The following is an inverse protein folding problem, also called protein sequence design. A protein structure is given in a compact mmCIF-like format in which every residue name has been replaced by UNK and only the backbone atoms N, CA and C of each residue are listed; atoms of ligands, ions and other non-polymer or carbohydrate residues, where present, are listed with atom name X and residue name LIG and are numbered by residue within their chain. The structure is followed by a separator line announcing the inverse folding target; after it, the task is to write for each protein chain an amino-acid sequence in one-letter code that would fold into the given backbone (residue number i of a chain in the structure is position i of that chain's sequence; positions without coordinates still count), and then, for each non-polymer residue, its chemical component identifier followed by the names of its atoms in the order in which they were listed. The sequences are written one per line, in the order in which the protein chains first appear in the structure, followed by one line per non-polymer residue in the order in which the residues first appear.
data_IF_760166286406
#
_entry.id   IF_760166286406
#
_cell.length_a   1.000
_cell.length_b   1.000
_cell.length_c   1.000
_cell.angle_alpha   90.00
_cell.angle_beta   90.00
_cell.angle_gamma   90.00
#
_symmetry.space_group_name_H-M   'P 1'
#
loop_
_entity.id
_entity.type
_entity.pdbx_description
1 polymer ?
#
# COMPACT_ATOMS: atom_id res chain seq x y z
N UNK A 1 -19.48 -21.36 -4.51
CA UNK A 1 -19.48 -20.13 -3.54
C UNK A 1 -19.10 -20.12 -2.84
N UNK A 2 -19.74 -21.17 -1.71
CA UNK A 2 -19.64 -21.39 -0.75
C UNK A 2 -18.34 -21.43 -0.09
N UNK A 3 -17.30 -22.12 -0.64
CA UNK A 3 -16.21 -23.05 -0.47
C UNK A 3 -14.76 -21.82 -0.42
N UNK A 4 -15.51 -20.62 -1.58
CA UNK A 4 -14.75 -19.77 -1.47
C UNK A 4 -14.72 -18.69 -0.03
N UNK A 5 -15.73 -18.16 -0.15
CA UNK A 5 -16.36 -17.47 1.26
C UNK A 5 -15.48 -18.17 2.69
N UNK A 6 -15.94 -19.62 2.86
CA UNK A 6 -15.20 -19.99 4.23
C UNK A 6 -13.41 -20.08 3.94
N UNK A 7 -12.60 -20.31 3.05
CA UNK A 7 -11.66 -20.14 2.43
C UNK A 7 -10.49 -18.61 3.17
N UNK A 8 -11.76 -17.67 2.24
CA UNK A 8 -11.67 -16.16 2.77
C UNK A 8 -11.94 -15.71 3.77
N UNK A 9 -12.37 -16.56 4.70
CA UNK A 9 -12.95 -16.33 5.89
C UNK A 9 -11.42 -16.67 7.31
N UNK A 10 -10.96 -17.59 7.01
CA UNK A 10 -9.96 -18.40 7.20
C UNK A 10 -8.57 -17.65 7.06
N UNK A 11 -8.32 -17.12 5.79
CA UNK A 11 -7.42 -16.24 5.85
C UNK A 11 -7.60 -14.94 6.64
N UNK A 12 -8.94 -14.19 6.55
CA UNK A 12 -9.16 -12.84 7.07
C UNK A 12 -8.68 -13.47 8.72
N UNK A 13 -8.91 -14.38 9.55
CA UNK A 13 -8.89 -14.79 10.98
C UNK A 13 -7.55 -15.23 11.15
N UNK A 14 -6.63 -15.72 10.25
CA UNK A 14 -4.85 -15.77 10.41
C UNK A 14 -4.48 -14.91 10.20
N UNK A 15 -5.01 -13.91 9.35
CA UNK A 15 -3.98 -12.42 9.46
C UNK A 15 -4.77 -11.83 10.56
N UNK A 16 -5.70 -11.51 11.01
CA UNK A 16 -6.02 -10.81 12.55
C UNK A 16 -5.06 -11.89 13.60
N UNK A 17 -4.88 -12.65 13.51
CA UNK A 17 -4.13 -13.66 14.40
C UNK A 17 -2.79 -12.77 14.48
N UNK A 18 -1.75 -12.86 13.38
CA UNK A 18 -0.87 -12.29 13.30
C UNK A 18 -0.56 -11.35 13.72
N UNK A 19 -1.59 -10.34 13.31
CA UNK A 19 -1.57 -9.07 14.06
C UNK A 19 -1.53 -9.06 15.23
N UNK A 20 -2.62 -9.72 15.82
CA UNK A 20 -2.65 -9.32 17.56
C UNK A 20 -1.29 -10.41 18.04
N UNK A 21 -0.69 -11.27 17.65
CA UNK A 21 0.62 -11.92 18.36
C UNK A 21 1.41 -11.16 17.99
N UNK A 22 1.28 -10.12 16.92
CA UNK A 22 2.71 -9.24 16.80
C UNK A 22 2.27 -7.78 17.89
N UNK A 23 1.37 -7.38 18.30
CA UNK A 23 1.02 -6.22 19.10
C UNK A 23 0.72 -6.70 20.88
N UNK A 24 1.52 -8.19 21.00
CA UNK A 24 1.78 -8.61 21.91
C UNK A 24 3.20 -8.45 22.44
N UNK A 25 3.46 -7.77 23.65
CA UNK A 25 4.95 -7.34 24.01
C UNK A 25 5.55 -8.91 24.51
N UNK A 26 6.81 -8.89 24.06
CA UNK A 26 7.44 -10.62 23.60
C UNK A 26 6.89 -11.87 23.46
N UNK A 27 5.96 -11.58 22.37
CA UNK A 27 5.45 -12.65 21.78
C UNK A 27 6.38 -13.17 21.14
N UNK A 28 6.66 -12.55 19.61
CA UNK A 28 7.60 -12.57 18.84
C UNK A 28 8.65 -11.54 18.17
N UNK A 29 9.47 -11.62 19.43
CA UNK A 29 10.75 -10.92 19.03
C UNK A 29 11.82 -11.56 17.92
N UNK A 30 11.70 -12.89 17.52
CA UNK A 30 12.73 -13.30 16.50
C UNK A 30 12.16 -12.59 15.34
N UNK A 31 12.69 -11.91 14.47
CA UNK A 31 12.64 -11.08 13.10
C UNK A 31 12.36 -11.94 11.94
N UNK A 32 13.05 -13.16 12.17
CA UNK A 32 13.34 -14.40 11.26
C UNK A 32 11.42 -15.10 11.60
N UNK A 33 11.06 -15.67 12.47
CA UNK A 33 9.82 -16.48 12.69
C UNK A 33 9.26 -15.41 11.98
N UNK A 34 8.80 -14.21 12.28
CA UNK A 34 7.86 -13.07 11.67
C UNK A 34 8.22 -13.42 10.26
N UNK A 35 9.18 -13.00 9.08
CA UNK A 35 9.75 -13.09 7.80
C UNK A 35 8.59 -14.69 7.80
N UNK A 36 9.33 -15.37 7.99
CA UNK A 36 9.06 -16.77 7.69
C UNK A 36 7.34 -16.97 7.07
N UNK A 37 6.32 -16.59 8.79
CA UNK A 37 5.41 -16.57 8.89
C UNK A 37 4.68 -15.96 7.71
N UNK A 38 5.30 -14.83 7.42
CA UNK A 38 4.63 -13.75 6.34
C UNK A 38 5.23 -14.24 5.23
N UNK A 39 5.93 -14.71 5.07
CA UNK A 39 6.05 -15.59 3.70
C UNK A 39 5.70 -16.59 3.23
N UNK A 40 5.28 -17.98 4.73
CA UNK A 40 4.54 -19.03 4.20
C UNK A 40 2.91 -18.51 4.03
N UNK A 41 2.08 -17.15 4.69
CA UNK A 41 0.91 -16.61 4.63
C UNK A 41 0.52 -15.78 3.05
N UNK A 42 1.77 -14.91 2.80
CA UNK A 42 1.58 -14.49 1.64
C UNK A 42 1.81 -15.88 -0.06
N UNK A 43 2.81 -17.16 0.28
CA UNK A 43 2.90 -18.19 -0.40
C UNK A 43 0.85 -18.53 -0.92
N UNK A 44 0.42 -19.11 0.41
CA UNK A 44 -0.75 -19.28 0.19
C UNK A 44 -1.83 -18.22 0.03
N UNK A 45 -1.87 -17.45 0.06
CA UNK A 45 -2.55 -16.41 -0.67
C UNK A 45 -2.45 -16.65 -2.10
N UNK A 46 -0.98 -16.49 -2.57
CA UNK A 46 -0.83 -16.58 -4.05
C UNK A 46 -1.26 -18.17 -4.43
N UNK A 47 -1.28 -18.76 -3.94
CA UNK A 47 -1.90 -20.19 -4.24
C UNK A 47 -2.99 -20.42 -4.17
N UNK A 48 -3.87 -19.76 -3.12
CA UNK A 48 -5.09 -19.75 -3.54
C UNK A 48 -5.83 -18.94 -4.53
N UNK A 49 -5.15 -17.88 -4.45
CA UNK A 49 -5.38 -16.49 -5.69
C UNK A 49 -5.32 -17.73 -7.54
N UNK A 50 -4.39 -17.86 -7.18
CA UNK A 50 -4.21 -19.18 -8.73
C UNK A 50 -5.12 -20.17 -9.08
N UNK A 51 -5.65 -21.24 -7.51
CA UNK A 51 -6.69 -21.69 -7.85
C UNK A 51 -8.01 -21.49 -7.78
N UNK A 52 -8.19 -19.83 -7.60
CA UNK A 52 -9.65 -19.17 -7.55
C UNK A 52 -9.44 -18.04 -8.76
N UNK A 53 -8.59 -18.62 -9.50
CA UNK A 53 -8.57 -17.43 -11.11
C UNK A 53 -10.77 -17.86 -11.30
N UNK A 54 -11.16 -17.19 -11.47
CA UNK A 54 -12.44 -17.46 -11.47
C UNK A 54 -12.14 -17.80 -13.72
N UNK A 55 -13.00 -18.66 -13.99
CA UNK A 55 -13.07 -19.41 -15.37
C UNK A 55 -13.96 -18.43 -15.81
N UNK A 56 -14.24 -17.25 -15.51
CA UNK A 56 -14.86 -16.57 -16.02
C UNK A 56 -14.39 -15.69 -16.91
N UNK A 57 -14.57 -16.01 -18.50
CA UNK A 57 -14.53 -15.42 -19.37
C UNK A 57 -14.92 -14.19 -19.31
N UNK A 58 -15.57 -12.79 -18.48
CA UNK A 58 -16.13 -12.36 -18.50
C UNK A 58 -14.98 -11.22 -18.83
N UNK A 59 -15.05 -10.25 -19.53
CA UNK A 59 -13.76 -9.17 -20.05
C UNK A 59 -13.59 -8.54 -18.35
N UNK A 60 -12.25 -8.52 -18.03
CA UNK A 60 -11.72 -7.97 -17.54
C UNK A 60 -12.10 -6.23 -17.65
N UNK A 61 -13.42 -5.86 -16.24
CA UNK A 61 -14.00 -4.85 -16.64
C UNK A 61 -12.49 -4.11 -16.79
N UNK A 62 -13.03 -2.75 -17.60
CA UNK A 62 -11.47 -1.92 -18.23
C UNK A 62 -11.22 -1.06 -17.31
N UNK A 63 -12.20 -0.26 -16.24
CA UNK A 63 -11.95 -0.13 -15.03
C UNK A 63 -10.38 -0.91 -13.49
N UNK A 64 -10.82 -2.14 -13.86
CA UNK A 64 -9.49 -3.23 -13.46
C UNK A 64 -8.73 -3.24 -13.70
N UNK A 65 -8.63 -3.12 -15.37
CA UNK A 65 -7.16 -2.78 -16.36
C UNK A 65 -6.53 -2.00 -15.75
N UNK A 66 -6.96 -0.75 -15.87
CA UNK A 66 -6.32 0.63 -15.69
C UNK A 66 -5.87 0.73 -13.88
N UNK A 67 -6.97 0.13 -13.17
CA UNK A 67 -6.44 0.44 -12.03
C UNK A 67 -5.14 -0.62 -11.67
N UNK A 68 -4.55 -1.67 -12.04
CA UNK A 68 -3.51 -2.85 -12.22
C UNK A 68 -2.64 -1.91 -12.55
N UNK A 69 -2.69 -1.37 -13.85
CA UNK A 69 -1.68 -0.76 -14.33
C UNK A 69 -1.58 0.67 -13.76
N UNK A 70 -2.50 1.39 -13.23
CA UNK A 70 -2.20 2.59 -12.22
C UNK A 70 -1.38 1.97 -11.00
N UNK A 71 -1.35 0.74 -10.35
CA UNK A 71 -0.55 0.25 -9.36
C UNK A 71 0.61 -0.58 -9.56
N UNK A 72 0.92 -0.48 -10.95
CA UNK A 72 2.16 -1.41 -11.43
C UNK A 72 2.96 0.48 -11.96
N UNK A 73 2.61 1.28 -12.21
CA UNK A 73 3.05 2.58 -12.29
C UNK A 73 3.26 3.15 -10.61
N UNK A 74 2.18 3.26 -10.03
CA UNK A 74 2.63 3.66 -9.03
C UNK A 74 3.63 3.36 -7.37
N UNK A 75 4.01 2.06 -7.76
CA UNK A 75 5.20 1.20 -7.78
C UNK A 75 6.25 1.43 -8.04
N UNK A 76 6.92 1.93 -9.00
CA UNK A 76 7.87 2.37 -9.84
C UNK A 76 7.97 3.43 -9.41
N UNK A 77 7.32 4.42 -9.56
CA UNK A 77 7.47 5.88 -9.51
C UNK A 77 7.18 7.06 -8.39
N UNK A 78 6.73 6.20 -7.13
CA UNK A 78 6.31 7.24 -6.10
C UNK A 78 7.20 7.75 -5.58
N UNK A 79 8.21 7.66 -5.22
CA UNK A 79 9.05 8.30 -4.85
C UNK A 79 9.62 9.36 -5.61
N UNK A 80 9.07 9.70 -6.79
CA UNK A 80 9.49 10.72 -7.62
C UNK A 80 8.33 12.03 -8.05
N UNK A 81 7.23 10.75 -8.38
CA UNK A 81 5.97 11.67 -9.03
C UNK A 81 4.74 11.27 -8.43
N UNK A 82 3.84 12.51 -7.91
CA UNK A 82 2.99 12.34 -6.46
C UNK A 82 1.58 13.03 -7.36
N UNK A 83 1.52 13.38 -8.80
CA UNK A 83 0.65 13.88 -9.02
C UNK A 83 -0.16 13.15 -9.67
N UNK A 84 -1.61 12.79 -9.96
CA UNK A 84 -2.30 12.16 -10.46
C UNK A 84 -2.22 12.44 -12.11
N UNK A 85 -2.02 13.44 -12.46
CA UNK A 85 -2.18 13.49 -14.12
C UNK A 85 -0.73 12.67 -14.67
N UNK A 86 0.30 12.65 -13.65
CA UNK A 86 1.32 11.73 -14.21
C UNK A 86 0.89 10.57 -14.54
N UNK A 87 0.25 9.45 -13.99
CA UNK A 87 -0.21 7.85 -14.14
C UNK A 87 -1.21 8.61 -14.94
N UNK A 88 -2.42 9.16 -15.12
CA UNK A 88 -3.38 9.49 -15.98
C UNK A 88 -2.57 9.24 -17.79
N UNK A 89 -1.65 10.31 -17.63
CA UNK A 89 -0.80 10.48 -18.71
C UNK A 89 -0.28 9.22 -19.12
N UNK A 90 0.33 8.66 -18.19
CA UNK A 90 0.81 6.93 -18.51
C UNK A 90 0.39 6.13 -18.79
N UNK A 91 -1.25 6.06 -18.58
CA UNK A 91 -2.48 5.24 -18.43
C UNK A 91 -2.86 5.75 -19.85
N UNK A 92 -2.33 6.83 -20.86
CA UNK A 92 -3.36 7.00 -21.75
C UNK A 92 -4.19 7.80 -21.91
N UNK A 93 -5.07 8.05 -20.88
CA UNK A 93 -6.16 8.77 -20.62
C UNK A 93 -6.40 9.66 -19.65
N UNK A 94 -7.78 10.47 -20.03
CA UNK A 94 -7.71 11.83 -19.27
C UNK A 94 -7.49 12.30 -17.16
N UNK A 95 -6.94 13.04 -16.69
CA UNK A 95 -7.18 12.75 -15.32
C UNK A 95 -8.47 12.31 -14.84
N UNK A 96 -9.68 12.97 -15.41
CA UNK A 96 -11.22 13.03 -15.24
C UNK A 96 -11.61 11.34 -15.09
N UNK A 97 -11.38 10.77 -16.17
CA UNK A 97 -11.67 9.73 -16.58
C UNK A 97 -11.10 8.74 -16.12
N UNK A 98 -9.51 8.84 -15.72
CA UNK A 98 -8.55 8.24 -14.65
C UNK A 98 -9.38 8.14 -13.30
N UNK A 99 -9.19 8.96 -12.60
CA UNK A 99 -9.79 9.45 -11.14
C UNK A 99 -11.05 8.59 -11.24
N UNK A 100 -12.09 8.54 -12.01
CA UNK A 100 -13.45 8.12 -11.88
C UNK A 100 -13.18 6.52 -12.15
N UNK A 101 -12.58 6.17 -12.90
CA UNK A 101 -12.44 4.28 -12.91
C UNK A 101 -11.48 3.97 -11.97
N UNK A 102 -10.55 4.32 -11.58
CA UNK A 102 -9.88 4.32 -10.25
C UNK A 102 -10.84 4.24 -9.29
N UNK A 103 -11.95 5.32 -8.70
CA UNK A 103 -12.06 5.53 -7.28
C UNK A 103 -13.45 3.56 -7.91
N UNK A 104 -14.02 3.88 -9.04
CA UNK A 104 -14.70 2.24 -8.96
C UNK A 104 -14.30 1.24 -8.90
N UNK A 105 -13.01 0.89 -9.74
CA UNK A 105 -12.45 -0.11 -8.97
C UNK A 105 -11.98 -0.59 -7.58
N UNK A 106 -11.37 0.52 -7.23
CA UNK A 106 -10.78 0.61 -5.59
C UNK A 106 -11.53 1.20 -4.36
N UNK A 107 -12.51 2.01 -4.83
CA UNK A 107 -13.21 2.70 -3.84
C UNK A 107 -12.78 4.05 -3.31
N UNK A 108 -11.36 3.99 -3.30
CA UNK A 108 -10.59 5.41 -3.25
C UNK A 108 -10.30 6.02 -4.70
N UNK A 109 -9.70 7.51 -4.00
CA UNK A 109 -9.37 8.28 -5.58
C UNK A 109 -8.08 7.73 -5.59
N UNK A 110 -7.51 8.25 -7.00
CA UNK A 110 -5.82 8.02 -6.82
C UNK A 110 -5.30 8.81 -5.99
N UNK A 111 -5.31 9.97 -5.68
CA UNK A 111 -4.67 10.67 -4.62
C UNK A 111 -4.40 10.46 -3.03
N UNK A 112 -5.47 9.52 -2.96
CA UNK A 112 -5.70 9.20 -1.79
C UNK A 112 -4.81 7.56 -1.61
N UNK A 113 -4.54 6.73 -2.75
CA UNK A 113 -3.88 5.56 -2.56
C UNK A 113 -2.05 6.36 -2.92
N UNK A 114 -1.93 7.51 -3.87
CA UNK A 114 -0.69 7.58 -3.99
C UNK A 114 -0.19 8.35 -2.30
N UNK A 115 -0.72 9.23 -1.88
CA UNK A 115 -0.58 9.66 -0.37
C UNK A 115 -0.68 8.53 0.45
N UNK A 116 -0.95 7.57 0.90
CA UNK A 116 -0.74 6.62 1.65
C UNK A 116 0.27 5.58 1.08
N UNK A 117 0.39 5.49 0.05
CA UNK A 117 2.10 4.37 -0.47
C UNK A 117 3.14 5.22 0.39
N UNK A 118 3.17 6.84 -0.06
CA UNK A 118 3.96 7.63 0.42
C UNK A 118 4.30 7.77 2.13
N UNK A 119 3.35 8.27 2.73
CA UNK A 119 3.24 7.73 4.16
C UNK A 119 3.51 6.39 4.99
N UNK A 120 2.61 5.56 4.00
CA UNK A 120 3.60 4.06 4.40
C UNK A 120 4.68 4.20 4.73
N UNK A 121 5.27 4.63 3.80
CA UNK A 121 7.11 4.15 3.32
C UNK A 121 7.66 5.26 4.08
N UNK A 122 7.32 6.37 4.23
CA UNK A 122 7.68 7.28 5.43
C UNK A 122 8.03 6.99 6.78
N UNK A 123 6.71 6.29 7.15
CA UNK A 123 6.47 5.78 8.58
C UNK A 123 7.52 4.64 8.66
N UNK A 124 7.61 3.36 7.56
CA UNK A 124 8.32 2.69 7.84
C UNK A 124 10.19 3.14 8.02
N UNK A 125 10.53 4.42 6.86
CA UNK A 125 11.91 4.42 7.10
C UNK A 125 12.06 5.46 8.50
N UNK A 126 11.03 6.18 8.64
CA UNK A 126 11.06 6.95 10.33
C UNK A 126 11.42 5.33 11.21
N UNK A 127 10.48 4.70 11.83
CA UNK A 127 11.11 3.59 12.44
C UNK A 127 11.85 2.67 12.26
N UNK A 128 12.30 2.24 11.21
CA UNK A 128 13.49 1.28 10.41
C UNK A 128 14.83 2.01 10.40
N UNK A 129 14.63 3.15 10.24
CA UNK A 129 16.25 3.90 10.11
C UNK A 129 16.59 4.84 10.93
N UNK A 130 17.69 5.01 10.81
CA UNK A 130 18.47 6.15 11.72
C UNK A 130 18.76 7.59 10.90
N UNK A 131 18.12 7.59 9.20
CA UNK A 131 18.31 8.56 8.80
C UNK A 131 17.98 10.03 9.32
N UNK A 132 18.30 10.79 8.74
CA UNK A 132 17.79 11.93 9.04
C UNK A 132 16.37 12.48 8.43
N UNK A 133 15.17 13.34 8.84
CA UNK A 133 13.33 13.43 8.37
C UNK A 133 14.50 13.99 6.99
N UNK A 134 15.40 14.68 6.79
CA UNK A 134 15.19 15.47 5.32
C UNK A 134 15.71 14.58 4.70
N UNK A 135 16.28 13.34 4.78
CA UNK A 135 17.04 12.68 3.91
C UNK A 135 15.53 11.36 3.30
N UNK A 136 15.01 11.38 4.58
CA UNK A 136 14.03 10.64 4.46
C UNK A 136 13.07 11.16 2.82
N UNK A 137 12.85 12.51 3.53
CA UNK A 137 11.70 13.69 2.66
C UNK A 137 12.35 13.24 1.48
N UNK A 138 13.97 13.74 1.08
CA UNK A 138 14.25 13.56 -0.49
C UNK A 138 14.00 12.45 -1.02
N UNK A 139 14.18 11.45 -0.32
CA UNK A 139 14.04 9.89 -0.72
C UNK A 139 13.09 9.39 -1.22
N UNK A 140 11.82 10.28 -0.82
CA UNK A 140 9.89 10.28 -1.22
C UNK A 140 9.93 11.08 -2.03
N UNK A 141 11.29 11.99 -2.99
CA UNK A 141 10.27 12.80 -3.81
C UNK A 141 10.26 14.45 -3.31
N UNK A 142 10.53 14.82 -1.80
CA UNK A 142 9.84 16.21 -1.54
C UNK A 142 11.62 17.01 -1.81
N UNK A 143 11.40 17.99 -2.31
CA UNK A 143 12.55 18.86 -2.74
C UNK A 143 12.46 19.82 -1.46
N UNK A 144 11.36 19.68 -0.08
CA UNK A 144 11.65 20.99 0.70
C UNK A 144 11.00 20.05 1.98
N UNK A 145 12.00 20.07 2.83
CA UNK A 145 11.44 19.54 3.94
C UNK A 145 10.66 19.89 4.97
N UNK A 146 10.24 21.56 5.13
CA UNK A 146 9.03 21.95 5.41
C UNK A 146 7.61 21.57 4.75
N UNK A 147 7.80 21.59 3.69
CA UNK A 147 6.51 20.98 3.20
C UNK A 147 6.29 19.27 3.28
N UNK A 148 7.56 18.51 3.39
CA UNK A 148 6.83 16.83 3.87
C UNK A 148 7.06 17.17 5.03
N UNK A 149 7.13 18.18 5.68
CA UNK A 149 6.54 18.04 7.61
C UNK A 149 5.10 18.60 7.82
N UNK A 150 4.82 19.53 6.79
CA UNK A 150 3.71 19.37 6.05
C UNK A 150 2.40 18.62 6.43
N UNK A 151 2.90 18.24 4.95
CA UNK A 151 2.35 17.26 4.28
C UNK A 151 2.39 15.83 5.29
N UNK A 152 3.03 15.04 5.60
CA UNK A 152 3.16 14.06 6.89
C UNK A 152 2.41 14.18 7.93
N UNK A 153 2.18 15.84 8.58
CA UNK A 153 1.26 16.31 9.83
C UNK A 153 -0.28 16.14 9.28
N UNK A 154 -0.43 16.48 8.37
CA UNK A 154 -1.84 16.54 7.56
C UNK A 154 -2.22 15.49 7.91
N UNK A 155 -1.44 14.50 7.49
CA UNK A 155 -1.97 12.46 7.44
C UNK A 155 -1.35 12.04 8.54
N UNK A 156 -0.89 12.21 9.22
CA UNK A 156 -0.54 11.20 10.34
C UNK A 156 -1.11 12.50 12.16
N UNK A 157 -1.55 13.22 12.08
CA UNK A 157 -1.80 14.04 13.13
C UNK A 157 -0.23 14.65 13.91
N UNK A 158 0.64 13.83 13.12
CA UNK A 158 2.27 14.05 14.12
C UNK A 158 3.51 14.70 13.42
N UNK A 159 4.07 15.36 13.28
CA UNK A 159 5.47 15.57 12.49
C UNK A 159 6.00 14.14 12.43
N UNK A 160 6.81 14.07 11.47
CA UNK A 160 7.45 12.68 11.35
C UNK A 160 8.75 12.93 12.54
N UNK A 161 9.55 13.94 13.50
CA UNK A 161 10.39 13.61 14.75
C UNK A 161 9.04 12.91 15.44
N UNK A 162 8.16 13.56 16.05
CA UNK A 162 7.39 12.71 17.06
C UNK A 162 6.56 11.58 16.63
N UNK A 163 6.38 11.40 15.49
CA UNK A 163 6.11 9.80 15.14
C UNK A 163 7.46 9.11 15.03
N UNK A 164 8.64 9.62 15.20
CA UNK A 164 9.82 8.76 15.18
C UNK A 164 9.95 8.28 16.50
N UNK A 165 10.02 9.26 17.61
CA UNK A 165 10.32 8.86 19.03
C UNK A 165 9.03 8.28 19.33
N UNK A 166 7.79 8.57 19.43
CA UNK A 166 6.71 7.64 19.65
C UNK A 166 7.13 6.01 19.71
#
# INVERSE_FOLDING_TARGET
MALQEEVAQLYRNAFSLLIRAYSLPNTLDNKEILKSIFTIFFQGVGELYKRCKPTTNEPIKREHELYRQFVQLLMTHYTQEHEVSFYAKKCGVTPAHFSGAIRKASGHSPLAIITGIIIMNAKAQLKSTRLPVKEIAFSLGFNNLSFFNKYFRKHVEMTPQEYREC
#
